data_IF_166474186583
#
_entry.id   IF_166474186583
#
_cell.length_a   1.000
_cell.length_b   1.000
_cell.length_c   1.000
_cell.angle_alpha   90.00
_cell.angle_beta   90.00
_cell.angle_gamma   90.00
#
_symmetry.space_group_name_H-M   'P 1'
#
loop_
_entity.id
_entity.type
_entity.pdbx_description
1 polymer ?
#
# COMPACT_ATOMS: atom_id res chain seq x y z
N UNK A 1 -31.67 -4.22 -35.00
CA UNK A 1 -32.59 -6.04 -34.98
C UNK A 1 -31.37 -6.49 -34.40
N UNK A 2 -30.87 -5.90 -33.02
CA UNK A 2 -29.93 -7.04 -32.85
C UNK A 2 -30.07 -8.35 -32.46
N UNK A 3 -30.32 -9.50 -33.55
CA UNK A 3 -30.16 -10.77 -33.05
C UNK A 3 -29.42 -11.61 -32.16
N UNK A 4 -29.80 -11.61 -31.07
CA UNK A 4 -29.21 -12.89 -30.35
C UNK A 4 -28.16 -13.43 -31.01
N UNK A 5 -27.19 -13.96 -30.09
CA UNK A 5 -25.98 -15.16 -30.33
C UNK A 5 -24.81 -14.55 -28.76
N UNK A 6 -24.95 -15.12 -27.62
CA UNK A 6 -24.72 -16.47 -27.69
C UNK A 6 -25.21 -16.64 -25.98
N UNK A 7 -26.00 -17.43 -25.20
CA UNK A 7 -26.01 -18.08 -24.22
C UNK A 7 -25.68 -19.05 -24.21
N UNK A 8 -24.20 -19.94 -24.30
CA UNK A 8 -23.42 -21.13 -24.60
C UNK A 8 -22.17 -20.55 -23.97
N UNK A 9 -21.70 -20.17 -22.89
CA UNK A 9 -20.29 -20.05 -22.24
C UNK A 9 -20.96 -21.30 -20.78
N UNK A 10 -21.67 -21.88 -20.78
CA UNK A 10 -21.76 -23.33 -19.77
C UNK A 10 -21.58 -24.48 -19.98
N UNK A 11 -19.94 -24.34 -20.07
CA UNK A 11 -19.31 -25.76 -20.53
C UNK A 11 -18.90 -25.52 -18.75
N UNK A 12 -18.37 -27.02 -18.40
CA UNK A 12 -17.88 -27.21 -17.13
C UNK A 12 -16.01 -27.08 -17.53
N UNK A 13 -15.61 -26.94 -18.29
CA UNK A 13 -14.48 -26.85 -18.69
C UNK A 13 -13.47 -25.69 -18.89
N UNK A 14 -14.31 -24.40 -19.03
CA UNK A 14 -13.37 -23.45 -19.37
C UNK A 14 -13.22 -22.86 -17.99
N UNK A 15 -14.24 -22.88 -17.05
CA UNK A 15 -13.69 -22.29 -16.03
C UNK A 15 -12.62 -22.31 -14.73
N UNK A 16 -11.74 -23.33 -14.67
CA UNK A 16 -10.97 -23.61 -13.98
C UNK A 16 -9.43 -23.07 -14.08
N UNK A 17 -9.55 -22.72 -15.59
CA UNK A 17 -7.92 -21.97 -15.87
C UNK A 17 -8.32 -20.11 -16.27
N UNK A 18 -9.25 -19.86 -16.02
CA UNK A 18 -9.28 -18.30 -15.52
C UNK A 18 -9.67 -18.58 -13.97
N UNK A 19 -10.27 -19.23 -13.27
CA UNK A 19 -9.54 -18.87 -11.55
C UNK A 19 -8.37 -19.36 -11.30
N UNK A 20 -7.27 -20.17 -11.98
CA UNK A 20 -5.92 -20.71 -11.69
C UNK A 20 -5.09 -19.04 -11.92
N UNK A 21 -5.54 -18.48 -13.15
CA UNK A 21 -4.53 -17.62 -13.51
C UNK A 21 -5.25 -16.06 -13.02
N UNK A 22 -6.29 -16.13 -12.86
CA UNK A 22 -6.87 -15.10 -11.42
C UNK A 22 -6.47 -15.20 -10.05
N UNK A 23 -6.39 -16.39 -10.04
CA UNK A 23 -5.95 -16.65 -8.75
C UNK A 23 -4.21 -16.42 -7.93
N UNK A 24 -3.72 -16.91 -9.52
CA UNK A 24 -2.06 -16.06 -9.47
C UNK A 24 -1.76 -14.88 -9.51
N UNK A 25 -2.60 -14.18 -10.21
CA UNK A 25 -2.40 -12.94 -10.29
C UNK A 25 -2.92 -12.16 -9.38
N UNK A 26 -3.65 -12.58 -7.98
CA UNK A 26 -4.42 -11.86 -6.58
C UNK A 26 -2.91 -12.35 -5.44
N UNK A 27 -2.53 -13.33 -5.69
CA UNK A 27 -1.98 -14.09 -4.85
C UNK A 27 0.16 -12.86 -5.12
N UNK A 28 0.31 -12.69 -6.20
CA UNK A 28 1.24 -12.01 -6.41
C UNK A 28 1.43 -10.54 -6.38
N UNK A 29 2.03 -9.59 -5.24
CA UNK A 29 2.35 -8.79 -4.51
C UNK A 29 2.33 -7.60 -6.08
N UNK A 30 1.64 -6.93 -6.12
CA UNK A 30 1.54 -6.33 -7.90
C UNK A 30 2.73 -5.38 -7.53
N UNK A 31 3.28 -5.59 -8.63
CA UNK A 31 4.53 -4.99 -8.70
C UNK A 31 4.40 -3.35 -8.78
N UNK A 32 4.90 -2.38 -7.41
CA UNK A 32 4.23 -1.26 -7.06
C UNK A 32 5.15 -0.21 -8.68
N UNK A 33 4.00 0.78 -9.22
CA UNK A 33 4.64 1.77 -10.12
C UNK A 33 5.45 2.86 -9.63
N UNK A 34 6.75 3.08 -10.91
CA UNK A 34 7.74 3.98 -10.81
C UNK A 34 7.42 5.09 -9.93
N UNK A 35 6.28 5.62 -9.96
CA UNK A 35 5.90 6.54 -9.13
C UNK A 35 5.45 6.75 -7.55
N UNK A 36 5.12 5.30 -7.53
CA UNK A 36 4.69 4.41 -6.12
C UNK A 36 5.55 4.23 -5.20
N UNK A 37 7.11 3.98 -5.81
CA UNK A 37 8.47 3.71 -5.59
C UNK A 37 9.11 5.03 -5.09
N UNK A 38 9.10 5.47 -5.87
CA UNK A 38 9.52 7.08 -5.58
C UNK A 38 9.01 8.11 -4.30
N UNK A 39 7.26 7.66 -4.26
CA UNK A 39 7.13 8.42 -3.24
C UNK A 39 6.84 7.91 -1.79
N UNK A 40 7.23 6.00 -2.11
CA UNK A 40 7.62 5.45 -0.92
C UNK A 40 9.48 6.26 -0.58
N UNK A 41 9.62 6.00 -1.08
CA UNK A 41 11.48 6.57 -1.04
C UNK A 41 11.31 8.16 -0.42
N UNK A 42 10.61 9.09 -1.22
CA UNK A 42 10.37 10.59 -0.85
C UNK A 42 9.37 10.81 0.84
N UNK A 43 9.11 9.74 1.00
CA UNK A 43 8.57 9.78 2.65
C UNK A 43 9.61 9.44 3.40
N UNK A 44 10.28 8.24 3.05
CA UNK A 44 11.37 7.91 3.79
C UNK A 44 12.28 8.64 4.34
N UNK A 45 13.25 9.46 3.01
CA UNK A 45 13.90 10.39 3.07
C UNK A 45 13.24 11.43 3.73
N UNK A 46 12.01 12.10 3.70
CA UNK A 46 11.67 13.53 4.24
C UNK A 46 11.74 14.31 2.77
N UNK A 47 11.93 13.50 1.51
CA UNK A 47 11.75 14.76 0.58
C UNK A 47 10.13 15.55 0.32
N UNK A 48 9.83 16.53 -0.80
CA UNK A 48 8.41 17.16 -0.67
C UNK A 48 7.80 16.12 -1.51
N UNK A 49 6.67 16.43 -1.79
CA UNK A 49 5.66 15.53 -2.82
C UNK A 49 5.52 15.84 -4.42
N UNK A 50 5.74 15.02 -5.53
CA UNK A 50 5.37 15.66 -6.51
C UNK A 50 4.44 15.55 -6.91
N UNK A 51 4.23 16.72 -7.94
CA UNK A 51 2.61 16.95 -8.04
C UNK A 51 2.10 16.18 -9.04
N UNK A 52 3.27 15.80 -9.95
CA UNK A 52 3.07 14.95 -11.19
C UNK A 52 2.68 12.96 -10.90
N UNK A 53 3.12 12.71 -9.89
CA UNK A 53 2.27 11.78 -9.25
C UNK A 53 1.00 10.66 -9.19
N UNK A 54 0.78 9.83 -9.28
CA UNK A 54 -0.69 9.30 -9.04
C UNK A 54 -1.20 9.44 -7.86
N UNK A 55 -2.87 9.11 -8.19
CA UNK A 55 -3.42 9.69 -6.82
C UNK A 55 -2.98 8.04 -5.56
N UNK A 56 -2.30 6.88 -6.27
CA UNK A 56 -2.06 6.28 -5.80
C UNK A 56 -0.63 6.05 -4.91
N UNK A 57 0.10 6.95 -5.14
CA UNK A 57 1.66 7.30 -4.82
C UNK A 57 1.54 7.93 -3.88
N UNK A 58 0.31 9.44 -4.44
CA UNK A 58 0.70 10.49 -3.09
C UNK A 58 -0.40 9.86 -1.92
N UNK A 59 -1.25 8.73 -1.93
CA UNK A 59 -1.79 8.38 -0.75
C UNK A 59 -0.67 7.78 0.10
N UNK A 60 0.19 6.42 -1.04
CA UNK A 60 1.40 6.11 -0.37
C UNK A 60 2.49 7.02 0.57
N UNK A 61 2.84 8.06 -0.37
CA UNK A 61 3.38 9.20 0.40
C UNK A 61 2.82 9.58 1.88
N UNK A 62 2.03 9.93 1.40
CA UNK A 62 0.95 10.45 2.46
C UNK A 62 0.48 9.63 3.75
N UNK A 63 0.13 8.57 3.64
CA UNK A 63 0.44 7.11 4.87
C UNK A 63 1.93 7.08 5.32
N UNK A 64 2.40 6.85 4.48
CA UNK A 64 4.42 6.71 5.22
C UNK A 64 4.38 7.97 6.06
N UNK A 65 4.21 9.09 5.76
CA UNK A 65 4.75 10.06 6.31
C UNK A 65 3.85 10.24 7.85
N UNK A 66 2.76 10.10 7.62
CA UNK A 66 2.01 10.18 8.48
C UNK A 66 2.40 8.86 9.81
N UNK A 67 2.37 7.92 9.07
CA UNK A 67 3.05 6.71 10.04
C UNK A 67 4.40 6.90 10.74
N UNK A 68 5.42 7.55 9.77
CA UNK A 68 6.85 7.86 10.25
C UNK A 68 6.81 9.14 11.51
N UNK A 69 5.83 10.13 11.18
CA UNK A 69 5.54 11.18 12.05
C UNK A 69 5.08 10.69 13.48
N UNK A 70 3.97 9.75 13.44
CA UNK A 70 3.67 9.18 14.56
C UNK A 70 4.55 8.20 15.55
N UNK A 71 5.21 7.28 14.95
CA UNK A 71 6.55 6.50 15.58
C UNK A 71 7.31 7.77 16.18
N UNK A 72 7.96 8.79 15.55
CA UNK A 72 8.76 9.62 16.02
C UNK A 72 8.03 10.04 16.99
N UNK A 73 6.65 10.50 17.53
CA UNK A 73 6.03 11.24 18.50
C UNK A 73 6.13 9.97 19.59
N UNK A 74 5.80 8.72 19.59
CA UNK A 74 5.68 7.70 20.09
C UNK A 74 6.97 7.27 20.38
N UNK A 75 8.17 7.55 20.20
CA UNK A 75 9.88 7.31 20.47
C UNK A 75 9.84 8.43 21.58
N UNK A 76 9.68 9.37 21.17
CA UNK A 76 10.07 10.51 22.31
C UNK A 76 8.94 10.52 23.72
N UNK A 77 7.47 10.13 23.50
CA UNK A 77 6.83 9.92 24.39
C UNK A 77 7.31 8.96 25.73
N UNK A 78 8.20 7.72 25.11
CA UNK A 78 9.35 6.68 25.87
C UNK A 78 10.10 7.19 26.27
N UNK A 79 11.07 8.31 26.00
CA UNK A 79 12.37 8.33 26.47
C UNK A 79 11.81 9.26 27.95
N UNK A 80 10.89 10.05 28.00
CA UNK A 80 10.55 10.83 29.21
C UNK A 80 10.08 10.08 29.83
N UNK A 81 9.45 8.71 29.96
CA UNK A 81 9.35 8.03 30.67
C UNK A 81 10.51 7.14 32.06
N UNK A 82 11.94 7.48 31.17
CA UNK A 82 13.00 6.69 32.09
C UNK A 82 13.55 7.99 32.58
N UNK A 83 13.45 9.37 32.63
CA UNK A 83 14.02 10.09 33.30
C UNK A 83 13.10 10.94 34.79
N UNK A 84 12.38 10.07 35.35
CA UNK A 84 11.51 9.99 36.48
C UNK A 84 11.85 8.86 37.55
N UNK A 85 13.21 8.22 38.14
CA UNK A 85 13.21 7.91 39.40
C UNK A 85 13.39 8.73 40.10
N UNK A 86 12.72 8.85 40.66
CA UNK A 86 13.19 9.87 42.04
C UNK A 86 14.79 8.97 42.98
N UNK A 87 16.16 9.49 42.98
CA UNK A 87 16.70 8.87 43.59
C UNK A 87 16.11 9.47 44.97
N UNK A 88 15.58 8.48 45.89
CA UNK A 88 15.06 8.92 46.75
C UNK A 88 15.56 7.67 48.00
N UNK A 89 16.69 7.96 48.54
CA UNK A 89 17.41 7.89 49.80
C UNK A 89 17.17 6.30 50.03
#
# INVERSE_FOLDING_TARGET
MFELWSTEISGPGTSAHYRETLTGAMTEPKPLTYDEHKAAEAAFRGYPPNADWTESAKEIYARLSATIAMRRATALTHVSKRELEPVGR
#
